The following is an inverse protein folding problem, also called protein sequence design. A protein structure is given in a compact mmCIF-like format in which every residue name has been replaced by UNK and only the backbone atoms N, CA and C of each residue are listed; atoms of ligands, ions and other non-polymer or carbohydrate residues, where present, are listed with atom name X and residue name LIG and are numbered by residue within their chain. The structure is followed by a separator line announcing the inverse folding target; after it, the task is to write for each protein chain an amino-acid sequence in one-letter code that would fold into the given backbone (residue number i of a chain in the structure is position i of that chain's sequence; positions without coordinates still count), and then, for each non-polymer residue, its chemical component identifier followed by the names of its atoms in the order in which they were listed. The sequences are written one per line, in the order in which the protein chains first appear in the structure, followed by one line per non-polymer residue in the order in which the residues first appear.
data_IF_325669228150
#
_entry.id   IF_325669228150
#
_cell.length_a   1.000
_cell.length_b   1.000
_cell.length_c   1.000
_cell.angle_alpha   90.00
_cell.angle_beta   90.00
_cell.angle_gamma   90.00
#
_symmetry.space_group_name_H-M   'P 1'
#
loop_
_entity.id
_entity.type
_entity.pdbx_description
1 polymer ?
#
# COMPACT_ATOMS: atom_id res chain seq x y z
N UNK A 1 2.50 -20.07 -16.91
CA UNK A 1 2.79 -20.18 -15.07
C UNK A 1 4.20 -18.70 -15.33
N UNK A 2 3.95 -17.79 -14.97
CA UNK A 2 4.96 -16.71 -14.92
C UNK A 2 4.52 -16.27 -13.31
N UNK A 3 5.89 -16.75 -12.48
CA UNK A 3 5.99 -16.53 -11.12
C UNK A 3 6.97 -15.23 -11.46
N UNK A 4 6.46 -13.88 -10.79
CA UNK A 4 7.04 -12.58 -10.35
C UNK A 4 6.44 -12.32 -8.84
N UNK A 5 7.01 -13.13 -7.85
CA UNK A 5 6.83 -12.34 -6.61
C UNK A 5 6.16 -11.19 -6.09
N UNK A 6 5.18 -11.33 -6.67
CA UNK A 6 4.42 -10.17 -5.82
C UNK A 6 2.77 -10.57 -6.67
N UNK A 7 1.96 -11.13 -6.23
CA UNK A 7 0.58 -11.33 -6.87
C UNK A 7 0.09 -11.08 -6.15
N UNK A 8 -0.76 -10.31 -6.93
CA UNK A 8 -2.57 -10.06 -5.91
C UNK A 8 -3.19 -10.53 -6.41
N UNK A 9 -4.16 -11.70 -5.03
CA UNK A 9 -5.42 -12.35 -5.65
C UNK A 9 -7.18 -11.23 -5.85
N UNK A 10 -7.40 -11.74 -6.27
CA UNK A 10 -8.54 -11.07 -6.80
C UNK A 10 -9.99 -11.81 -6.74
N UNK A 11 -10.87 -10.76 -6.29
CA UNK A 11 -12.31 -11.68 -5.91
C UNK A 11 -13.50 -10.91 -6.39
N UNK A 12 -14.55 -11.35 -6.76
CA UNK A 12 -15.99 -10.18 -6.51
C UNK A 12 -16.52 -10.13 -5.16
N UNK A 13 -16.28 -9.31 -4.86
CA UNK A 13 -16.75 -8.76 -3.23
C UNK A 13 -18.44 -7.92 -2.95
N UNK A 14 -19.44 -8.69 -2.77
CA UNK A 14 -20.47 -8.05 -2.56
C UNK A 14 -20.87 -7.93 -1.06
N UNK A 15 -20.45 -6.14 -0.67
CA UNK A 15 -20.26 -5.11 0.17
C UNK A 15 -21.31 -4.27 -0.51
N UNK A 16 -21.48 -3.19 1.20
CA UNK A 16 -22.48 -2.36 1.00
C UNK A 16 -21.50 -1.12 0.29
N UNK A 17 -20.55 -1.14 0.34
CA UNK A 17 -19.98 0.05 0.09
C UNK A 17 -17.94 -0.16 0.08
N UNK A 18 -16.71 0.47 -1.03
CA UNK A 18 -15.28 0.05 -1.06
C UNK A 18 -15.04 0.16 -0.14
N UNK A 19 -15.58 1.76 1.24
CA UNK A 19 -15.01 1.61 2.56
C UNK A 19 -15.38 0.59 3.22
N UNK A 20 -16.48 -0.13 3.32
CA UNK A 20 -16.47 -1.42 4.15
C UNK A 20 -15.54 -2.64 3.37
N UNK A 21 -15.27 -3.00 2.62
CA UNK A 21 -14.48 -3.85 1.92
C UNK A 21 -12.72 -3.48 2.88
N UNK A 22 -12.90 -2.07 2.89
CA UNK A 22 -11.16 -1.43 3.15
C UNK A 22 -11.22 -1.80 4.90
N UNK A 23 -12.12 -1.73 5.23
CA UNK A 23 -12.14 -1.63 6.56
C UNK A 23 -12.29 -2.86 7.14
N UNK A 24 -12.59 -3.90 6.35
CA UNK A 24 -12.83 -5.63 6.63
C UNK A 24 -11.69 -6.62 6.23
N UNK A 25 -11.44 -6.09 5.17
CA UNK A 25 -9.76 -6.55 4.80
C UNK A 25 -8.31 -6.01 4.80
N UNK A 26 -7.44 -6.18 5.17
CA UNK A 26 -6.23 -5.61 5.60
C UNK A 26 -5.67 -5.94 4.16
N UNK A 27 -4.74 -4.70 3.56
CA UNK A 27 -4.01 -4.86 2.31
C UNK A 27 -4.98 -4.92 1.18
N UNK A 28 -6.53 -4.80 1.25
CA UNK A 28 -7.16 -4.43 0.03
C UNK A 28 -7.36 -3.56 -0.81
N UNK A 29 -7.33 -3.79 -2.08
CA UNK A 29 -7.64 -2.49 -2.97
C UNK A 29 -9.03 -2.48 -3.88
N UNK A 30 -9.73 -1.61 -3.54
CA UNK A 30 -10.82 -1.79 -4.38
C UNK A 30 -10.70 -0.73 -5.55
N UNK A 31 -10.76 -1.81 -6.57
CA UNK A 31 -10.40 -1.33 -8.48
C UNK A 31 -11.56 -0.95 -8.91
N UNK A 32 -11.57 0.08 -9.44
CA UNK A 32 -12.84 0.76 -9.98
C UNK A 32 -12.23 1.20 -11.60
N UNK A 33 -11.57 1.06 -12.13
CA UNK A 33 -11.04 0.85 -13.74
C UNK A 33 -11.29 -0.02 -14.47
N UNK A 34 -12.49 0.53 -15.68
CA UNK A 34 -13.29 -0.04 -16.50
C UNK A 34 -12.62 -0.91 -17.07
N UNK A 35 -11.65 -0.43 -17.67
CA UNK A 35 -11.00 -1.78 -18.31
C UNK A 35 -10.24 -2.95 -17.74
N UNK A 36 -9.92 -2.98 -16.29
CA UNK A 36 -9.91 -4.13 -15.29
C UNK A 36 -11.23 -4.42 -14.99
N UNK A 37 -12.01 -3.74 -14.39
CA UNK A 37 -13.10 -4.27 -14.20
C UNK A 37 -14.12 -5.37 -16.00
N UNK A 38 -13.62 -4.85 -16.76
CA UNK A 38 -14.20 -5.55 -18.10
C UNK A 38 -13.30 -6.85 -17.96
N UNK A 39 -11.96 -6.90 -17.63
CA UNK A 39 -11.46 -8.19 -17.78
C UNK A 39 -11.84 -8.80 -16.83
N UNK A 40 -12.31 -8.69 -15.69
CA UNK A 40 -12.25 -9.49 -14.38
C UNK A 40 -13.57 -10.40 -14.73
N UNK A 41 -14.35 -9.57 -15.70
CA UNK A 41 -15.96 -10.28 -15.95
C UNK A 41 -15.73 -10.94 -16.93
N UNK A 42 -14.68 -11.46 -17.81
CA UNK A 42 -14.22 -12.24 -18.35
C UNK A 42 -13.51 -13.88 -17.64
N UNK A 43 -12.80 -13.50 -16.35
CA UNK A 43 -11.78 -14.27 -15.75
C UNK A 43 -12.55 -15.15 -14.94
N UNK A 44 -14.11 -15.35 -14.39
CA UNK A 44 -14.22 -16.11 -13.98
C UNK A 44 -14.34 -16.37 -12.34
N UNK A 45 -13.72 -15.29 -11.91
CA UNK A 45 -13.01 -14.70 -10.72
C UNK A 45 -14.43 -15.49 -9.29
N UNK A 46 -13.63 -15.85 -8.51
CA UNK A 46 -15.23 -16.10 -7.18
C UNK A 46 -15.61 -15.14 -6.66
N UNK A 47 -16.96 -15.49 -6.82
CA UNK A 47 -17.85 -14.32 -5.82
C UNK A 47 -17.78 -14.55 -4.46
N UNK A 48 -17.88 -13.20 -3.70
CA UNK A 48 -17.91 -13.73 -2.02
C UNK A 48 -19.05 -12.91 -1.13
N UNK A 49 -19.63 -12.91 -0.16
CA UNK A 49 -20.26 -12.31 0.30
C UNK A 49 -19.44 -11.73 1.62
N UNK A 50 -19.33 -10.35 1.68
CA UNK A 50 -18.38 -9.93 2.87
C UNK A 50 -18.85 -10.49 4.19
N UNK A 51 -20.12 -10.26 4.66
CA UNK A 51 -20.98 -11.23 5.43
C UNK A 51 -20.52 -12.57 5.83
N UNK A 52 -19.98 -13.43 4.97
CA UNK A 52 -19.99 -14.93 4.86
C UNK A 52 -19.26 -15.39 6.43
N UNK A 53 -19.93 -16.65 6.98
CA UNK A 53 -19.46 -16.98 7.86
C UNK A 53 -17.54 -17.75 8.11
N UNK A 54 -17.32 -18.05 6.27
CA UNK A 54 -16.37 -18.48 6.19
C UNK A 54 -15.74 -17.60 4.77
N UNK A 55 -14.50 -17.16 4.94
CA UNK A 55 -13.70 -16.68 3.26
C UNK A 55 -12.91 -17.52 2.65
N UNK A 56 -13.09 -17.34 1.60
CA UNK A 56 -11.42 -18.40 1.18
C UNK A 56 -10.53 -18.20 1.24
N UNK A 57 -8.99 -19.16 0.84
CA UNK A 57 -8.00 -18.99 1.41
C UNK A 57 -7.17 -17.29 0.91
N UNK A 58 -6.58 -16.63 1.71
CA UNK A 58 -6.26 -15.32 1.39
C UNK A 58 -6.73 -14.49 2.09
N UNK A 59 -8.15 -14.13 1.68
CA UNK A 59 -8.87 -13.21 2.04
C UNK A 59 -9.57 -13.84 3.88
N UNK A 60 -9.70 -14.99 4.08
CA UNK A 60 -9.12 -15.13 5.57
C UNK A 60 -8.05 -14.63 6.00
N UNK A 61 -7.40 -14.80 5.81
CA UNK A 61 -6.05 -13.96 6.49
C UNK A 61 -6.01 -12.64 6.40
N UNK A 62 -6.10 -11.61 5.67
CA UNK A 62 -6.70 -10.29 5.16
C UNK A 62 -7.68 -10.24 6.03
N UNK A 63 -8.69 -10.63 6.68
CA UNK A 63 -10.15 -10.41 7.31
C UNK A 63 -9.72 -10.37 8.95
N UNK A 64 -8.81 -11.66 9.10
CA UNK A 64 -7.91 -11.93 10.42
C UNK A 64 -6.90 -11.01 10.79
N UNK A 65 -5.85 -10.48 9.98
CA UNK A 65 -5.22 -9.21 10.05
C UNK A 65 -6.17 -7.95 10.14
N UNK A 66 -7.11 -7.29 9.93
CA UNK A 66 -8.02 -6.31 9.81
C UNK A 66 -8.20 -6.49 11.02
N UNK A 67 -9.13 -7.45 11.47
CA UNK A 67 -10.09 -7.81 13.06
C UNK A 67 -8.86 -7.76 13.87
N UNK A 68 -7.54 -8.16 13.86
CA UNK A 68 -7.08 -7.97 14.95
C UNK A 68 -6.58 -6.24 15.04
N UNK A 69 -6.41 -5.57 14.02
CA UNK A 69 -6.57 -4.14 14.23
C UNK A 69 -7.81 -3.20 14.64
N UNK A 70 -8.63 -3.64 13.85
CA UNK A 70 -9.90 -2.68 14.14
C UNK A 70 -10.02 -1.95 15.63
N UNK A 71 -9.05 -2.79 16.73
CA UNK A 71 -9.44 -1.89 17.86
C UNK A 71 -8.32 -1.92 18.70
N UNK A 72 -7.12 -1.31 17.85
CA UNK A 72 -5.78 -0.63 18.19
C UNK A 72 -6.01 0.65 18.18
N UNK A 73 -5.22 1.15 18.63
CA UNK A 73 -5.22 3.11 18.53
C UNK A 73 -4.39 3.29 17.25
N UNK A 74 -5.28 4.41 16.26
CA UNK A 74 -4.29 4.95 15.54
C UNK A 74 -4.86 3.52 14.19
N UNK A 75 -6.29 2.59 14.22
CA UNK A 75 -6.80 2.45 13.28
C UNK A 75 -7.46 3.50 12.40
N UNK A 76 -7.36 3.64 11.34
CA UNK A 76 -8.13 3.86 9.98
C UNK A 76 -7.57 5.93 10.25
N UNK A 77 -6.84 6.03 11.12
CA UNK A 77 -5.99 7.58 11.34
C UNK A 77 -6.08 8.25 10.20
N UNK A 78 -5.49 7.08 9.10
CA UNK A 78 -5.16 7.95 7.90
C UNK A 78 -5.72 7.93 7.01
N UNK A 79 -6.77 7.12 6.99
CA UNK A 79 -7.91 6.36 5.70
C UNK A 79 -8.95 7.30 5.13
N UNK A 80 -8.76 8.86 5.46
CA UNK A 80 -9.28 9.92 4.96
C UNK A 80 -8.38 10.93 4.13
N UNK A 81 -7.51 10.68 4.31
CA UNK A 81 -6.28 11.74 3.91
C UNK A 81 -6.05 11.19 2.13
N UNK A 82 -5.84 12.48 1.33
CA UNK A 82 -5.61 12.65 -0.08
C UNK A 82 -4.34 12.14 -0.42
N UNK A 83 -3.47 12.81 0.76
CA UNK A 83 -2.23 12.19 0.36
C UNK A 83 -1.39 12.33 1.63
N UNK A 84 -0.85 11.60 1.96
CA UNK A 84 0.38 11.53 3.22
C UNK A 84 2.25 10.92 3.25
N UNK A 85 2.54 11.84 3.77
CA UNK A 85 3.83 11.66 3.52
C UNK A 85 4.44 10.15 4.83
N UNK A 86 5.31 9.86 4.52
CA UNK A 86 5.84 8.17 5.46
C UNK A 86 6.98 7.93 5.32
N UNK A 87 7.74 7.59 6.22
CA UNK A 87 9.13 7.22 6.82
C UNK A 87 8.77 5.83 7.05
N UNK A 88 9.41 4.31 6.09
CA UNK A 88 9.36 2.96 6.22
C UNK A 88 11.18 2.64 5.98
N UNK A 89 11.15 1.75 7.18
CA UNK A 89 11.97 0.57 6.85
C UNK A 89 11.45 -0.67 5.82
N UNK A 90 12.16 -1.48 4.73
CA UNK A 90 11.05 -2.42 4.38
C UNK A 90 11.77 -3.59 5.55
N UNK A 91 10.78 -4.91 5.57
CA UNK A 91 10.74 -5.69 6.75
C UNK A 91 11.74 -6.54 6.51
N UNK A 92 12.41 -6.86 5.18
CA UNK A 92 13.15 -7.59 4.89
C UNK A 92 14.57 -7.17 4.69
N UNK A 93 15.10 -6.03 5.49
CA UNK A 93 16.10 -4.70 5.68
C UNK A 93 16.73 -5.41 6.92
N UNK A 94 17.79 -6.11 7.07
CA UNK A 94 18.78 -6.24 8.28
C UNK A 94 18.51 -4.36 9.10
N UNK A 95 18.70 -4.12 10.47
CA UNK A 95 19.60 -2.98 10.71
C UNK A 95 20.45 -2.55 10.45
N UNK A 96 20.12 -1.76 9.26
CA UNK A 96 21.44 -0.87 8.05
C UNK A 96 20.58 -0.67 6.79
N UNK A 97 19.84 -1.16 6.48
CA UNK A 97 19.10 -1.03 5.41
C UNK A 97 18.56 0.59 5.03
N UNK A 98 18.11 0.81 3.85
CA UNK A 98 17.82 2.45 3.46
C UNK A 98 16.23 2.33 4.24
N UNK A 99 16.36 3.78 4.08
CA UNK A 99 15.35 4.62 5.29
C UNK A 99 14.50 4.54 3.65
N UNK A 100 13.16 4.71 3.40
CA UNK A 100 12.03 5.56 2.39
C UNK A 100 11.75 6.17 2.73
N UNK A 101 11.75 7.73 2.05
CA UNK A 101 10.44 8.17 2.57
C UNK A 101 9.68 8.58 1.32
N UNK A 102 8.02 8.55 1.51
CA UNK A 102 7.20 8.08 0.33
C UNK A 102 6.11 9.28 -0.01
N UNK A 103 5.73 9.80 -0.71
CA UNK A 103 4.46 11.01 -0.84
C UNK A 103 3.67 9.45 -1.00
N UNK A 104 2.70 9.10 -0.94
CA UNK A 104 1.74 8.54 -0.89
C UNK A 104 0.04 9.04 -1.31
N UNK A 105 -0.72 8.69 -2.46
CA UNK A 105 -1.71 8.97 -2.52
C UNK A 105 -2.70 7.94 -1.75
N UNK A 106 -4.00 8.45 -1.79
CA UNK A 106 -5.22 7.97 -1.03
C UNK A 106 -5.51 6.19 -1.35
N UNK A 107 -4.82 5.66 -2.40
CA UNK A 107 -5.19 4.40 -3.09
C UNK A 107 -3.91 3.49 -2.31
N UNK A 108 -2.62 3.96 -1.89
CA UNK A 108 -1.76 3.25 -1.47
C UNK A 108 -0.37 3.40 -1.91
N UNK A 109 -1.24 4.26 -3.12
CA UNK A 109 0.64 4.19 -4.41
C UNK A 109 1.66 5.14 -4.01
N UNK A 110 2.66 4.87 -4.30
CA UNK A 110 3.52 6.01 -4.05
C UNK A 110 3.24 7.03 -5.20
N UNK A 111 3.49 8.16 -5.19
CA UNK A 111 4.02 9.07 -6.02
C UNK A 111 5.34 9.69 -6.35
N UNK A 112 6.09 10.22 -5.28
CA UNK A 112 7.55 10.24 -5.10
C UNK A 112 7.98 9.46 -3.86
N UNK A 113 9.76 9.35 -3.63
CA UNK A 113 10.11 8.45 -3.28
C UNK A 113 11.25 8.98 -3.02
N UNK A 114 11.86 9.15 -1.77
CA UNK A 114 13.22 9.18 -1.30
C UNK A 114 13.96 8.16 -0.49
N UNK A 115 15.06 7.18 -1.22
CA UNK A 115 15.55 6.23 -0.36
C UNK A 115 16.94 6.97 0.48
N UNK A 116 17.42 6.62 1.43
CA UNK A 116 18.20 7.60 2.50
C UNK A 116 19.21 6.17 2.37
N UNK A 117 20.54 5.88 2.15
CA UNK A 117 20.90 5.11 2.44
C UNK A 117 21.68 4.72 3.98
N UNK A 118 21.66 3.50 4.40
CA UNK A 118 21.62 3.45 6.03
C UNK A 118 22.96 4.20 6.37
N UNK A 119 24.26 4.26 5.35
CA UNK A 119 25.48 4.73 6.03
C UNK A 119 25.24 6.51 5.67
N UNK A 120 24.32 7.13 5.20
CA UNK A 120 24.01 8.20 5.15
C UNK A 120 24.94 8.64 3.56
N UNK A 121 25.01 8.01 2.33
CA UNK A 121 26.07 7.75 1.33
C UNK A 121 24.99 8.30 0.05
N UNK A 122 24.12 7.92 0.06
CA UNK A 122 23.00 8.64 -0.70
C UNK A 122 21.72 8.82 -0.50
N UNK A 123 21.41 10.12 -1.70
CA UNK A 123 20.24 10.44 -1.04
C UNK A 123 19.32 9.95 -2.93
N UNK A 124 18.70 8.98 -2.80
CA UNK A 124 17.94 9.01 -4.78
C UNK A 124 16.48 8.97 -4.52
N UNK A 125 15.77 9.94 -4.98
CA UNK A 125 14.72 10.77 -5.78
C UNK A 125 14.31 10.02 -6.75
N UNK A 126 13.23 9.06 -6.64
CA UNK A 126 12.21 8.01 -7.90
C UNK A 126 10.84 8.62 -7.75
N UNK A 127 9.92 8.65 -9.28
CA UNK A 127 8.63 8.47 -9.23
C UNK A 127 7.97 7.44 -10.59
N UNK A 128 6.75 7.51 -10.13
CA UNK A 128 6.07 6.59 -11.45
C UNK A 128 6.78 6.06 -12.16
N UNK A 129 7.54 7.08 -13.34
CA UNK A 129 8.36 6.48 -14.71
C UNK A 129 8.94 5.90 -14.11
N UNK A 130 10.15 5.91 -13.25
CA UNK A 130 11.02 5.13 -12.91
C UNK A 130 10.66 3.82 -12.12
N UNK A 131 9.70 3.24 -12.06
CA UNK A 131 9.12 2.02 -11.77
C UNK A 131 8.48 1.05 -12.25
N UNK A 132 9.27 -0.39 -12.21
CA UNK A 132 8.35 -1.22 -13.58
C UNK A 132 7.22 -1.12 -13.03
N UNK A 133 6.75 -1.41 -11.80
CA UNK A 133 5.17 -1.42 -10.85
C UNK A 133 5.37 -0.68 -9.57
N UNK A 134 3.93 0.02 -9.50
CA UNK A 134 3.56 0.41 -8.03
C UNK A 134 2.36 -0.17 -7.58
N UNK A 135 2.85 -1.07 -6.83
CA UNK A 135 1.59 -1.15 -6.05
C UNK A 135 1.08 -0.74 -4.89
N UNK A 136 -0.15 -0.93 -4.16
CA UNK A 136 -0.45 -0.10 -2.56
C UNK A 136 0.74 -0.80 -1.87
N UNK A 137 1.64 0.21 -1.57
CA UNK A 137 2.44 0.13 -0.50
C UNK A 137 2.26 0.32 0.59
N UNK A 138 1.57 1.09 1.08
CA UNK A 138 0.79 1.24 2.81
C UNK A 138 -0.63 0.56 2.68
N UNK A 139 -1.24 0.29 3.81
CA UNK A 139 -2.18 0.09 4.25
C UNK A 139 -2.76 1.37 5.00
N UNK A 140 -3.68 2.00 4.54
CA UNK A 140 -3.90 3.69 5.28
C UNK A 140 -5.41 3.02 6.73
N UNK A 141 -5.69 1.70 6.99
CA UNK A 141 -5.91 1.32 8.02
C UNK A 141 -4.92 0.88 9.10
N UNK A 142 -4.02 0.44 8.51
CA UNK A 142 -3.01 -0.06 9.29
C UNK A 142 -2.84 0.87 10.58
N UNK A 143 -2.85 0.37 12.20
CA UNK A 143 -2.99 1.22 13.22
C UNK A 143 -1.13 1.75 13.10
N UNK A 144 -0.08 1.17 12.20
CA UNK A 144 1.06 1.40 12.51
C UNK A 144 1.39 2.50 11.76
N UNK A 145 0.74 2.73 10.84
CA UNK A 145 1.47 3.42 9.37
C UNK A 145 1.05 5.11 10.11
N UNK A 146 -0.04 4.92 11.49
CA UNK A 146 0.16 6.46 11.53
C UNK A 146 1.70 7.10 12.20
N UNK A 147 2.14 5.95 13.22
CA UNK A 147 3.29 6.07 14.08
C UNK A 147 4.64 6.26 12.18
N UNK A 148 4.52 6.38 11.12
CA UNK A 148 5.46 6.33 9.95
C UNK A 148 5.18 7.84 9.65
N UNK A 149 4.20 8.18 9.83
CA UNK A 149 3.68 9.39 9.44
C UNK A 149 4.87 10.61 9.39
N UNK A 150 5.58 11.17 8.39
CA UNK A 150 6.40 12.80 8.33
C UNK A 150 5.78 13.64 8.39
N UNK A 151 6.00 15.37 8.49
CA UNK A 151 5.53 16.10 7.74
C UNK A 151 5.98 16.59 6.23
N UNK A 152 5.33 16.94 5.72
CA UNK A 152 5.71 17.45 3.97
C UNK A 152 7.26 18.23 4.04
N UNK A 153 7.05 19.24 4.79
CA UNK A 153 8.49 19.72 4.93
C UNK A 153 9.78 19.14 5.21
N UNK A 154 9.52 18.17 5.72
CA UNK A 154 10.58 17.12 6.02
C UNK A 154 10.96 16.32 4.46
N UNK A 155 9.60 15.57 4.10
CA UNK A 155 10.02 15.23 2.91
C UNK A 155 10.41 15.73 1.72
N UNK A 156 10.01 17.12 1.45
CA UNK A 156 10.62 18.34 0.63
C UNK A 156 12.11 18.56 0.60
N UNK A 157 12.31 18.86 1.99
CA UNK A 157 13.57 19.13 2.40
C UNK A 157 14.69 18.23 1.77
N UNK A 158 14.60 16.14 1.80
CA UNK A 158 14.54 15.75 1.55
C UNK A 158 15.30 15.27 -0.58
N UNK A 159 13.85 15.67 -0.45
CA UNK A 159 13.65 15.47 -2.02
C UNK A 159 14.51 16.50 -2.82
N UNK A 160 14.39 17.82 -2.79
CA UNK A 160 15.43 18.64 -3.35
C UNK A 160 16.52 18.13 -2.86
N UNK A 161 17.32 17.71 -1.69
CA UNK A 161 18.68 17.14 -1.80
C UNK A 161 18.95 16.28 -2.41
N UNK A 162 17.53 15.13 -2.71
CA UNK A 162 18.21 14.13 -3.36
C UNK A 162 18.54 14.14 -5.14
N UNK A 163 19.48 13.27 -5.85
CA UNK A 163 19.33 12.96 -7.01
C UNK A 163 18.73 11.97 -7.40
N UNK A 164 18.40 12.72 -8.83
CA UNK A 164 17.18 11.63 -9.37
C UNK A 164 17.87 10.15 -9.47
N UNK A 165 17.34 9.26 -9.61
CA UNK A 165 17.53 7.65 -10.04
C UNK A 165 17.99 8.03 -11.66
N UNK A 166 19.23 7.39 -11.82
CA UNK A 166 20.24 7.23 -13.01
C UNK A 166 18.70 6.53 -13.60
N UNK A 167 18.60 6.85 -14.83
CA UNK A 167 17.20 5.76 -15.60
C UNK A 167 17.77 4.06 -15.48
N UNK A 168 16.88 3.31 -15.07
CA UNK A 168 17.25 2.38 -15.53
C UNK A 168 16.62 1.41 -16.52
#
# INVERSE_FOLDING_TARGET
MHDYGMGGSWWWIHARSAREILETFAWAEVVTRPETVTWAEDDELEEVDIDAPLMPPGLDGLRAKRDAQRGRPGFGALADRSIVYVRRHWDDEDDGGPVYLMEVESDGRRTREVELAGDGSGLIRSGPDDWPFNPPVVDFFDPELAGQEITREEFEEQWERARPAAGL
#
